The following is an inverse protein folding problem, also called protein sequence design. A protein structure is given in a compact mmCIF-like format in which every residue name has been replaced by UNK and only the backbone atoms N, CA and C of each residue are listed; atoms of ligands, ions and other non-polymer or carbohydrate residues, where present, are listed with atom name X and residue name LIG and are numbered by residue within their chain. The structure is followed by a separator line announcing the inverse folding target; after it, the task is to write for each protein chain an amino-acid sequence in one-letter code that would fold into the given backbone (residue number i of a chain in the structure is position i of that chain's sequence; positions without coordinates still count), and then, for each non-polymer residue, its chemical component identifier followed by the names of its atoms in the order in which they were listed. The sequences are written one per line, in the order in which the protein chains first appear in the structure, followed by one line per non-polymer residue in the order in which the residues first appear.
data_IF_357826125540
#
_entry.id   IF_357826125540
#
_cell.length_a   1.000
_cell.length_b   1.000
_cell.length_c   1.000
_cell.angle_alpha   90.00
_cell.angle_beta   90.00
_cell.angle_gamma   90.00
#
_symmetry.space_group_name_H-M   'P 1'
#
loop_
_entity.id
_entity.type
_entity.pdbx_description
1 polymer ?
#
# COMPACT_ATOMS: atom_id res chain seq x y z
N UNK A 1 -4.74 -6.95 -5.41
CA UNK A 1 -5.45 -5.44 -4.67
C UNK A 1 -6.71 -4.80 -6.04
N UNK A 2 -5.86 -4.97 -7.39
CA UNK A 2 -6.40 -4.20 -8.62
C UNK A 2 -7.70 -5.96 -8.73
N UNK A 3 -7.56 -6.47 -8.83
CA UNK A 3 -8.13 -7.45 -9.16
C UNK A 3 -9.36 -8.03 -8.36
N UNK A 4 -8.97 -7.17 -6.88
CA UNK A 4 -10.40 -7.23 -6.04
C UNK A 4 -11.59 -6.37 -6.80
N UNK A 5 -10.54 -4.99 -6.48
CA UNK A 5 -11.13 -3.04 -7.06
C UNK A 5 -12.12 -3.60 -8.24
N UNK A 6 -11.32 -4.72 -9.68
CA UNK A 6 -12.41 -4.75 -10.45
C UNK A 6 -13.62 -5.67 -10.47
N UNK A 7 -12.99 -6.71 -9.46
CA UNK A 7 -14.13 -7.55 -9.50
C UNK A 7 -15.02 -7.40 -8.38
N UNK A 8 -15.19 -6.65 -7.54
CA UNK A 8 -16.29 -5.53 -6.25
C UNK A 8 -16.29 -4.64 -6.91
N UNK A 9 -15.89 -4.08 -7.79
CA UNK A 9 -16.79 -2.76 -8.18
C UNK A 9 -16.18 -1.37 -7.38
N UNK A 10 -15.19 -1.01 -6.62
CA UNK A 10 -14.22 -0.60 -5.55
C UNK A 10 -14.42 1.00 -6.55
N UNK A 11 -14.94 2.49 -6.20
CA UNK A 11 -14.27 3.20 -6.46
C UNK A 11 -13.57 3.51 -5.61
N UNK A 12 -11.98 3.74 -5.45
CA UNK A 12 -10.88 4.19 -4.64
C UNK A 12 -10.10 5.10 -5.27
N UNK A 13 -10.35 5.55 -6.59
CA UNK A 13 -9.50 6.41 -7.57
C UNK A 13 -8.18 5.74 -7.81
N UNK A 14 -8.09 4.48 -7.81
CA UNK A 14 -6.95 3.42 -8.16
C UNK A 14 -6.62 3.86 -9.56
N UNK A 15 -5.08 4.33 -8.98
CA UNK A 15 -4.67 4.43 -10.04
C UNK A 15 -3.16 3.62 -10.25
N UNK A 16 -2.91 2.86 -11.31
CA UNK A 16 -2.12 2.08 -11.66
C UNK A 16 -1.16 2.63 -12.40
N UNK A 17 0.09 3.30 -11.79
CA UNK A 17 1.20 3.86 -12.61
C UNK A 17 2.16 4.15 -11.76
N UNK A 18 3.33 4.44 -12.11
CA UNK A 18 4.75 5.01 -11.75
C UNK A 18 4.49 6.72 -10.96
N UNK A 19 4.11 6.60 -9.73
CA UNK A 19 4.48 8.17 -9.31
C UNK A 19 5.29 8.13 -8.83
N UNK A 20 6.10 9.19 -8.97
CA UNK A 20 8.03 9.86 -8.36
C UNK A 20 7.44 10.23 -7.30
N UNK A 21 7.80 9.26 -6.10
CA UNK A 21 7.72 10.08 -4.76
C UNK A 21 9.46 9.96 -4.42
N UNK A 22 9.83 11.30 -4.56
CA UNK A 22 11.54 11.32 -4.05
C UNK A 22 11.05 11.20 -1.95
N UNK A 23 11.83 9.89 -1.99
CA UNK A 23 12.17 10.36 -0.33
C UNK A 23 13.56 11.28 0.28
N UNK A 24 13.14 12.92 0.28
CA UNK A 24 14.04 13.27 0.77
C UNK A 24 14.11 13.88 2.16
N UNK A 25 15.10 13.28 2.68
CA UNK A 25 14.92 14.03 4.46
C UNK A 25 14.63 15.16 4.76
N UNK A 26 13.46 15.32 5.68
CA UNK A 26 12.10 15.50 6.08
C UNK A 26 12.35 17.28 5.89
N UNK A 27 12.94 17.85 5.22
CA UNK A 27 13.37 18.85 5.60
C UNK A 27 13.18 20.28 4.43
N UNK A 28 13.54 19.65 3.40
CA UNK A 28 13.51 20.91 2.33
C UNK A 28 12.75 20.67 1.05
N UNK A 29 11.28 20.95 0.85
CA UNK A 29 10.61 20.29 -0.15
C UNK A 29 9.29 21.31 0.33
N UNK A 30 8.67 22.22 0.08
CA UNK A 30 7.68 23.09 0.31
C UNK A 30 5.80 22.51 -0.08
N UNK A 31 5.88 21.27 -1.46
CA UNK A 31 5.08 21.28 -1.87
C UNK A 31 4.39 19.68 -1.28
N UNK A 32 2.77 20.17 -1.45
CA UNK A 32 1.95 18.93 -1.10
C UNK A 32 2.14 17.42 -1.69
N UNK A 33 3.31 16.75 -0.99
CA UNK A 33 3.97 15.18 -1.66
C UNK A 33 2.93 14.85 -1.23
N UNK A 34 1.96 14.40 -2.35
CA UNK A 34 1.03 13.15 -1.90
C UNK A 34 1.57 11.91 -2.04
N UNK A 35 1.71 11.04 -0.77
CA UNK A 35 2.48 9.75 -0.14
C UNK A 35 2.29 8.53 -1.33
N UNK A 36 3.36 9.15 -2.41
CA UNK A 36 3.41 7.24 -2.95
C UNK A 36 4.89 6.93 -3.32
N UNK A 37 5.23 6.06 -2.45
CA UNK A 37 6.59 5.50 -2.70
C UNK A 37 7.34 5.26 -3.53
N UNK A 38 7.91 5.75 -4.41
CA UNK A 38 9.30 4.87 -4.87
C UNK A 38 10.10 4.86 -4.25
N UNK A 39 11.31 3.79 -4.17
CA UNK A 39 12.58 3.80 -3.96
C UNK A 39 13.70 4.31 -4.86
N UNK A 40 13.73 5.45 -4.40
CA UNK A 40 15.06 6.46 -5.18
C UNK A 40 16.07 6.51 -4.27
N UNK A 41 17.03 5.49 -4.80
CA UNK A 41 18.55 5.55 -4.34
C UNK A 41 19.54 7.00 -4.84
N UNK A 42 19.34 7.93 -3.74
CA UNK A 42 20.57 9.06 -3.96
C UNK A 42 22.02 8.24 -3.28
N UNK A 43 22.65 8.11 -4.27
CA UNK A 43 24.04 7.23 -4.00
C UNK A 43 24.15 5.82 -3.74
N UNK A 44 25.58 5.93 -4.11
CA UNK A 44 25.72 4.04 -4.32
C UNK A 44 25.52 3.18 -2.52
N UNK A 45 25.34 3.60 -1.44
CA UNK A 45 25.14 2.85 -0.25
C UNK A 45 23.71 2.78 -0.24
N UNK A 46 22.86 3.51 -0.31
CA UNK A 46 21.48 3.52 -0.78
C UNK A 46 21.22 2.17 -1.54
N UNK A 47 21.54 2.77 -3.22
CA UNK A 47 21.49 1.72 -3.95
C UNK A 47 21.94 0.52 -3.41
N UNK A 48 22.74 0.15 -3.01
CA UNK A 48 23.66 -1.28 -2.50
C UNK A 48 22.45 -1.85 -1.87
N UNK A 49 22.04 -1.27 -0.93
CA UNK A 49 21.22 -1.59 0.41
C UNK A 49 19.77 -2.01 -0.31
N UNK A 50 19.36 -1.23 -1.27
CA UNK A 50 18.07 -1.25 -2.12
C UNK A 50 18.34 -2.89 -2.48
N UNK A 51 18.98 -3.03 -3.74
CA UNK A 51 19.84 -3.81 -4.54
C UNK A 51 19.89 -5.52 -3.53
N UNK A 52 20.15 -5.25 -2.57
CA UNK A 52 19.68 -6.47 -1.28
C UNK A 52 18.64 -6.70 -0.75
N UNK A 53 17.98 -5.36 -0.43
CA UNK A 53 16.19 -5.82 -0.05
C UNK A 53 15.88 -6.12 -1.02
N UNK A 54 15.89 -6.15 -2.43
CA UNK A 54 15.43 -6.88 -3.74
C UNK A 54 15.67 -7.98 -3.70
N UNK A 55 17.10 -8.29 -3.73
CA UNK A 55 17.18 -9.72 -4.10
C UNK A 55 16.55 -10.92 -3.00
N UNK A 56 16.52 -10.04 -1.73
CA UNK A 56 16.33 -11.22 -0.29
C UNK A 56 14.34 -11.33 -1.30
N UNK A 57 13.98 -9.99 -1.00
CA UNK A 57 12.65 -10.15 -1.65
C UNK A 57 12.12 -11.27 -2.62
N UNK A 58 13.24 -11.19 -3.83
CA UNK A 58 13.30 -12.42 -5.00
C UNK A 58 13.52 -14.15 -4.38
N UNK A 59 14.46 -13.74 -3.30
CA UNK A 59 13.89 -15.29 -3.21
C UNK A 59 13.61 -15.98 -2.30
N UNK A 60 12.39 -14.99 -1.23
CA UNK A 60 11.46 -15.49 -0.58
C UNK A 60 10.21 -15.70 -0.89
N UNK A 61 10.50 -16.22 -2.49
CA UNK A 61 9.18 -16.27 -3.82
C UNK A 61 8.25 -15.29 -3.90
N UNK A 62 8.19 -13.55 -3.61
CA UNK A 62 8.21 -12.58 -3.86
C UNK A 62 8.10 -12.27 -5.17
N UNK A 63 6.39 -12.04 -5.59
CA UNK A 63 6.18 -11.71 -6.99
C UNK A 63 6.90 -10.46 -7.11
N UNK A 64 8.00 -10.75 -7.77
CA UNK A 64 8.85 -9.67 -8.92
C UNK A 64 8.42 -9.19 -10.22
N UNK A 65 7.97 -10.71 -11.28
CA UNK A 65 7.92 -10.26 -12.49
C UNK A 65 6.83 -9.63 -12.31
N UNK A 66 6.44 -8.08 -13.05
CA UNK A 66 5.74 -7.65 -13.64
C UNK A 66 5.34 -6.33 -12.62
N UNK A 67 5.66 -6.59 -11.30
CA UNK A 67 5.55 -6.23 -10.01
C UNK A 67 6.70 -5.14 -9.50
N UNK A 68 7.88 -4.92 -10.01
CA UNK A 68 8.95 -4.01 -9.52
C UNK A 68 9.53 -3.81 -10.96
N UNK A 69 9.74 -3.07 -11.50
CA UNK A 69 10.49 -2.55 -12.87
C UNK A 69 11.76 -1.74 -12.15
N UNK A 70 12.87 -2.74 -12.14
CA UNK A 70 14.29 -1.50 -11.44
C UNK A 70 14.62 -1.19 -12.77
N UNK A 71 15.06 0.79 -12.66
CA UNK A 71 15.75 1.03 -13.51
C UNK A 71 17.58 1.17 -12.69
N UNK A 72 18.20 0.07 -13.58
CA UNK A 72 19.43 0.06 -12.75
C UNK A 72 20.75 1.10 -13.56
N UNK A 73 20.73 1.43 -14.70
CA UNK A 73 20.91 2.63 -14.73
C UNK A 73 21.14 3.72 -14.65
N UNK A 74 22.39 4.61 -14.28
CA UNK A 74 21.98 5.83 -13.64
C UNK A 74 21.28 6.83 -14.84
N UNK A 75 22.13 6.61 -16.05
CA UNK A 75 21.80 7.25 -16.85
C UNK A 75 20.19 7.62 -16.95
N UNK A 76 19.57 6.11 -17.55
CA UNK A 76 18.08 6.61 -17.75
C UNK A 76 17.61 6.82 -16.35
N UNK A 77 17.71 6.14 -15.17
CA UNK A 77 17.38 6.99 -13.71
C UNK A 77 17.24 8.51 -13.61
N UNK A 78 18.07 9.05 -13.76
CA UNK A 78 18.35 10.60 -13.89
C UNK A 78 17.11 11.29 -15.17
N UNK A 79 17.64 10.56 -15.94
CA UNK A 79 16.35 10.95 -16.87
C UNK A 79 15.27 10.98 -16.64
N UNK A 80 14.61 9.91 -16.26
CA UNK A 80 13.46 9.38 -15.46
C UNK A 80 12.95 10.06 -14.30
N UNK A 81 13.71 10.47 -12.99
CA UNK A 81 13.04 11.07 -12.31
C UNK A 81 13.57 12.14 -12.15
N UNK A 82 14.20 13.09 -12.90
CA UNK A 82 14.97 14.20 -13.03
C UNK A 82 15.62 14.71 -12.06
N UNK A 83 16.38 14.03 -11.43
CA UNK A 83 17.31 14.50 -9.93
C UNK A 83 18.75 13.61 -10.39
N UNK A 84 19.41 14.58 -10.31
CA UNK A 84 20.86 14.38 -10.72
C UNK A 84 21.73 13.54 -10.05
N UNK A 85 20.91 13.30 -8.54
CA UNK A 85 22.01 12.37 -7.48
C UNK A 85 21.35 11.06 -7.83
N UNK A 86 20.48 10.70 -8.55
CA UNK A 86 19.59 9.44 -8.41
C UNK A 86 20.88 8.71 -8.98
N UNK A 87 20.77 7.25 -8.24
CA UNK A 87 21.44 6.07 -8.91
C UNK A 87 20.72 5.27 -9.38
N UNK A 88 19.69 4.72 -8.42
CA UNK A 88 18.51 3.57 -9.19
C UNK A 88 17.61 3.63 -8.90
N UNK A 89 16.34 3.06 -9.54
CA UNK A 89 15.04 3.91 -9.36
C UNK A 89 13.89 2.55 -8.90
N UNK A 90 13.24 1.40 -7.96
CA UNK A 90 13.05 0.72 -7.92
C UNK A 90 11.31 0.90 -8.54
N UNK A 91 10.61 1.03 -9.27
CA UNK A 91 9.34 1.08 -9.70
C UNK A 91 8.42 -0.09 -9.07
N UNK A 92 7.62 0.19 -7.78
CA UNK A 92 6.36 -0.72 -7.41
C UNK A 92 5.36 -0.13 -6.83
N UNK A 93 4.78 1.00 -7.30
CA UNK A 93 3.92 1.51 -6.83
C UNK A 93 2.61 1.80 -7.56
N UNK A 94 0.99 1.66 -6.53
CA UNK A 94 0.10 2.25 -7.06
C UNK A 94 -0.45 3.58 -6.27
N UNK A 95 -1.41 3.98 -6.60
CA UNK A 95 -2.06 5.50 -6.12
C UNK A 95 -3.60 5.00 -5.46
N UNK A 96 -4.04 5.23 -4.70
CA UNK A 96 -5.10 5.26 -3.95
C UNK A 96 -5.92 6.03 -3.28
N UNK A 97 -7.24 6.64 -3.32
CA UNK A 97 -7.95 7.25 -2.27
C UNK A 97 -7.89 6.46 -0.92
N UNK A 98 -7.56 6.51 0.06
CA UNK A 98 -7.46 5.59 1.19
C UNK A 98 -8.96 5.61 1.77
N UNK A 99 -9.30 7.12 2.08
CA UNK A 99 -10.87 7.38 2.14
C UNK A 99 -12.19 6.82 1.88
N UNK A 100 -11.95 6.84 0.44
CA UNK A 100 -12.95 6.15 -0.54
C UNK A 100 -12.57 4.39 -0.64
N UNK A 101 -11.68 4.27 -0.29
CA UNK A 101 -11.41 2.47 -0.15
C UNK A 101 -11.96 2.11 0.76
N UNK A 102 -12.09 2.93 1.77
CA UNK A 102 -12.54 2.53 3.35
C UNK A 102 -13.94 1.96 3.16
N UNK A 103 -14.15 3.39 2.64
CA UNK A 103 -16.46 3.40 2.55
C UNK A 103 -16.45 2.35 1.88
N UNK A 104 -15.92 2.31 0.48
CA UNK A 104 -16.69 1.36 -0.76
C UNK A 104 -16.32 -0.09 0.10
N UNK A 105 -15.29 -0.35 0.73
CA UNK A 105 -15.09 -1.66 1.32
C UNK A 105 -16.26 -2.20 1.88
N UNK A 106 -16.86 -1.21 3.32
CA UNK A 106 -17.67 -1.31 4.20
C UNK A 106 -18.96 -1.24 3.69
N UNK A 107 -19.52 -0.32 2.51
CA UNK A 107 -20.25 -0.51 1.68
C UNK A 107 -20.94 -2.04 1.29
N UNK A 108 -19.83 -2.49 0.63
CA UNK A 108 -19.76 -4.18 0.40
C UNK A 108 -19.96 -4.72 1.14
N UNK A 109 -19.62 -4.74 2.23
CA UNK A 109 -19.43 -5.92 3.22
C UNK A 109 -20.94 -5.42 3.93
N UNK A 110 -21.17 -4.59 4.30
CA UNK A 110 -23.08 -4.29 4.90
C UNK A 110 -23.91 -4.97 3.65
N UNK A 111 -23.76 -4.46 2.06
CA UNK A 111 -24.92 -4.64 1.58
C UNK A 111 -24.89 -6.05 0.46
N UNK A 112 -23.78 -6.75 0.43
CA UNK A 112 -23.33 -7.93 0.40
C UNK A 112 -23.64 -9.05 0.96
N UNK A 113 -22.59 -8.80 2.42
CA UNK A 113 -22.54 -9.83 3.37
C UNK A 113 -23.36 -9.77 4.77
N UNK A 114 -24.10 -8.36 4.97
CA UNK A 114 -25.05 -8.08 5.98
C UNK A 114 -24.55 -7.65 6.97
N UNK A 115 -23.01 -6.99 6.70
CA UNK A 115 -22.61 -6.69 7.93
C UNK A 115 -23.32 -5.72 8.57
N UNK A 116 -23.73 -5.97 10.28
CA UNK A 116 -24.05 -4.88 10.69
C UNK A 116 -22.94 -3.94 11.82
N UNK A 117 -22.76 -2.97 10.99
CA UNK A 117 -21.95 -1.60 11.40
C UNK A 117 -22.29 -0.89 12.36
N UNK A 118 -21.98 -0.87 13.67
CA UNK A 118 -22.44 0.30 14.98
C UNK A 118 -20.81 1.11 15.24
N UNK A 119 -21.13 2.58 15.14
CA UNK A 119 -20.20 3.22 15.19
C UNK A 119 -20.32 4.18 16.14
N UNK A 120 -21.04 3.89 16.94
CA UNK A 120 -21.19 4.64 18.47
C UNK A 120 -21.58 3.85 19.52
N UNK A 121 -20.72 2.86 19.63
CA UNK A 121 -21.25 1.49 20.26
C UNK A 121 -20.01 1.01 20.58
N UNK A 122 -18.81 1.56 21.32
CA UNK A 122 -17.52 1.14 22.29
C UNK A 122 -17.52 0.10 23.01
N UNK A 123 -16.58 -1.16 22.52
CA UNK A 123 -16.52 -2.41 22.93
C UNK A 123 -16.39 -2.43 24.36
N UNK A 124 -16.53 -2.59 25.34
CA UNK A 124 -16.19 -2.80 26.39
C UNK A 124 -15.34 -4.28 26.85
N UNK A 125 -16.18 -5.09 26.30
CA UNK A 125 -15.32 -6.63 26.78
C UNK A 125 -16.00 -7.39 25.39
N UNK A 126 -15.24 -8.49 25.81
CA UNK A 126 -15.60 -9.29 24.54
C UNK A 126 -15.68 -10.91 25.47
N UNK A 127 -16.70 -11.35 25.59
CA UNK A 127 -17.63 -12.68 26.19
C UNK A 127 -17.41 -13.76 25.24
N UNK A 128 -16.96 -15.14 25.96
CA UNK A 128 -17.63 -15.88 25.12
C UNK A 128 -18.67 -16.80 24.89
N UNK A 129 -19.42 -17.35 23.91
CA UNK A 129 -20.84 -16.74 23.53
C UNK A 129 -21.38 -18.40 24.13
N UNK A 130 -22.17 -18.64 24.68
CA UNK A 130 -22.96 -19.74 25.43
C UNK A 130 -23.52 -20.23 24.65
N UNK A 131 -23.45 -21.43 24.07
CA UNK A 131 -24.12 -22.78 23.71
C UNK A 131 -23.59 -23.06 21.89
N UNK A 132 -23.49 -24.57 22.18
CA UNK A 132 -23.62 -25.31 21.34
C UNK A 132 -22.82 -25.24 19.44
N UNK A 133 -21.95 -25.78 19.31
CA UNK A 133 -21.57 -26.26 18.09
C UNK A 133 -21.03 -25.00 17.43
N UNK A 134 -20.94 -23.73 17.38
CA UNK A 134 -20.15 -22.56 17.15
C UNK A 134 -19.73 -21.64 18.11
N UNK A 135 -18.07 -22.09 17.71
CA UNK A 135 -17.12 -21.00 18.54
C UNK A 135 -17.55 -19.27 18.49
N UNK A 136 -18.57 -19.29 19.22
CA UNK A 136 -18.28 -17.64 18.70
C UNK A 136 -18.26 -16.67 20.02
N UNK A 137 -17.67 -15.49 19.62
CA UNK A 137 -17.27 -13.97 20.51
C UNK A 137 -18.40 -13.45 20.39
N UNK A 138 -18.35 -12.84 21.54
CA UNK A 138 -20.00 -11.63 21.50
C UNK A 138 -18.82 -10.75 22.61
N UNK A 139 -19.27 -9.64 21.69
CA UNK A 139 -18.86 -8.27 21.86
C UNK A 139 -20.12 -7.52 23.12
N UNK A 140 -19.86 -6.87 23.61
CA UNK A 140 -20.53 -6.23 24.95
C UNK A 140 -20.17 -4.84 24.94
N UNK A 141 -20.83 -4.11 24.71
CA UNK A 141 -21.31 -2.53 24.77
C UNK A 141 -22.15 -2.49 26.23
N UNK A 142 -22.06 -1.31 27.04
CA UNK A 142 -22.67 -1.19 28.16
C UNK A 142 -24.28 -0.81 27.98
#
# INVERSE_FOLDING_TARGET
MEEIIAKEGIDCDFWRGFTYGMSLPTFFCPLPVTDTIQDVAMGQPIADALATSYAEFAADVGPVEGIMMPILDPAQAREEIRCPATTVVYKSSGSLFPQKLVLDFLTLCIEKHGLNLQTHAPVQRVVSGAGGAGRGWRAETD
#
